data_IF_921257725642
#
_entry.id   IF_921257725642
#
_cell.length_a   1.000
_cell.length_b   1.000
_cell.length_c   1.000
_cell.angle_alpha   90.00
_cell.angle_beta   90.00
_cell.angle_gamma   90.00
#
_symmetry.space_group_name_H-M   'P 1'
#
loop_
_entity.id
_entity.type
_entity.pdbx_description
1 polymer ?
#
# COMPACT_ATOMS: atom_id res chain seq x y z
N UNK A 1 8.41 -15.13 -16.96
CA UNK A 1 8.75 -13.81 -17.81
C UNK A 1 8.48 -12.63 -16.21
N UNK A 2 9.68 -11.88 -16.26
CA UNK A 2 9.63 -10.89 -15.39
C UNK A 2 8.66 -10.18 -15.11
N UNK A 3 8.47 -9.31 -14.45
CA UNK A 3 6.90 -8.74 -14.07
C UNK A 3 6.83 -7.06 -14.77
N UNK A 4 8.39 -7.07 -15.66
CA UNK A 4 8.46 -6.03 -16.61
C UNK A 4 7.76 -5.98 -18.08
N UNK A 5 7.46 -7.46 -18.05
CA UNK A 5 6.74 -8.07 -19.08
C UNK A 5 5.05 -7.98 -19.34
N UNK A 6 4.51 -7.50 -18.11
CA UNK A 6 3.16 -7.66 -17.60
C UNK A 6 2.09 -6.57 -18.95
N UNK A 7 1.41 -7.36 -19.05
CA UNK A 7 0.40 -6.60 -20.12
C UNK A 7 -0.73 -5.81 -19.16
N UNK A 8 -0.89 -6.07 -17.80
CA UNK A 8 -1.94 -6.40 -17.21
C UNK A 8 -1.62 -6.07 -15.73
N UNK A 9 -2.20 -5.95 -14.56
CA UNK A 9 -2.37 -6.12 -12.97
C UNK A 9 -3.09 -5.64 -12.25
N UNK A 10 -3.81 -6.56 -11.56
CA UNK A 10 -4.70 -6.17 -10.61
C UNK A 10 -5.17 -6.99 -9.29
N UNK A 11 -6.05 -6.10 -8.07
CA UNK A 11 -6.21 -7.22 -7.21
C UNK A 11 -7.69 -6.46 -6.34
N UNK A 12 -8.12 -7.42 -5.99
CA UNK A 12 -9.81 -7.41 -5.04
C UNK A 12 -9.41 -6.92 -3.68
N UNK A 13 -9.76 -5.79 -3.27
CA UNK A 13 -9.65 -5.88 -1.59
C UNK A 13 -10.90 -6.25 -0.80
N UNK A 14 -11.59 -7.19 -0.60
CA UNK A 14 -12.35 -7.22 0.75
C UNK A 14 -12.40 -6.87 2.38
N UNK A 15 -12.63 -5.63 2.02
CA UNK A 15 -12.51 -4.79 3.55
C UNK A 15 -13.99 -4.61 3.79
N UNK A 16 -14.01 -3.49 4.65
CA UNK A 16 -15.66 -2.55 4.57
C UNK A 16 -16.07 -2.46 3.39
N UNK A 17 -15.12 -2.02 2.37
CA UNK A 17 -16.06 -1.82 0.99
C UNK A 17 -15.08 -2.81 0.06
N UNK A 18 -16.00 -3.28 -0.92
CA UNK A 18 -14.98 -3.99 -1.83
C UNK A 18 -14.67 -3.05 -3.34
N UNK A 19 -12.95 -3.67 -3.14
CA UNK A 19 -12.61 -3.17 -4.40
C UNK A 19 -12.16 -3.53 -5.45
N UNK A 20 -11.86 -3.19 -6.60
CA UNK A 20 -11.27 -3.77 -7.62
C UNK A 20 -9.97 -2.85 -8.47
N UNK A 21 -8.90 -2.79 -8.18
CA UNK A 21 -7.75 -2.37 -8.38
C UNK A 21 -6.92 -2.78 -9.80
N UNK A 22 -6.76 -1.89 -11.21
CA UNK A 22 -6.22 -2.21 -12.05
C UNK A 22 -5.93 -1.65 -12.86
N UNK A 23 -4.68 -2.01 -13.53
CA UNK A 23 -3.53 -1.45 -14.12
C UNK A 23 -3.60 -2.29 -15.81
N UNK A 24 -3.47 -1.28 -16.78
CA UNK A 24 -3.61 -1.97 -18.18
C UNK A 24 -1.95 -1.55 -18.70
N UNK A 25 -1.20 -0.79 -18.21
CA UNK A 25 0.17 -0.23 -18.52
C UNK A 25 -0.38 1.36 -18.98
N UNK A 26 -1.70 1.65 -18.49
CA UNK A 26 -1.73 3.45 -18.69
C UNK A 26 -2.42 3.99 -17.64
N UNK A 27 -1.85 4.13 -16.55
CA UNK A 27 -2.32 4.36 -15.14
C UNK A 27 -2.85 3.47 -14.60
N UNK A 28 -3.89 4.00 -13.13
CA UNK A 28 -4.10 2.94 -11.87
C UNK A 28 -5.97 3.41 -12.05
N UNK A 29 -6.70 2.35 -11.98
CA UNK A 29 -8.09 2.70 -12.06
C UNK A 29 -8.56 2.07 -11.06
N UNK A 30 -9.47 2.35 -9.88
CA UNK A 30 -10.00 1.43 -8.56
C UNK A 30 -11.83 1.69 -9.18
N UNK A 31 -11.75 0.61 -8.79
CA UNK A 31 -13.73 0.96 -8.21
C UNK A 31 -14.03 0.26 -7.29
N UNK A 32 -15.43 0.92 -6.97
CA UNK A 32 -15.68 0.08 -6.11
C UNK A 32 -16.72 -0.42 -6.50
N UNK A 33 -17.31 -1.79 -5.53
CA UNK A 33 -18.36 -2.36 -5.81
C UNK A 33 -19.95 -2.07 -5.21
N UNK A 34 -20.69 -1.87 -6.43
CA UNK A 34 -22.26 -1.06 -5.85
C UNK A 34 -22.85 -2.28 -5.25
N UNK A 35 -23.04 -2.97 -4.05
CA UNK A 35 -24.06 -4.08 -4.10
C UNK A 35 -25.48 -3.83 -4.04
N UNK A 36 -25.86 -3.25 -4.14
CA UNK A 36 -27.43 -3.19 -4.84
C UNK A 36 -27.62 -3.01 -5.85
N UNK A 37 -26.76 -3.05 -6.98
CA UNK A 37 -26.57 -3.57 -8.40
C UNK A 37 -25.68 -4.72 -8.75
N UNK A 38 -24.68 -4.79 -7.72
CA UNK A 38 -24.10 -5.94 -8.40
C UNK A 38 -22.79 -5.52 -9.44
N UNK A 39 -22.36 -4.27 -9.60
CA UNK A 39 -21.43 -3.89 -10.18
C UNK A 39 -20.72 -3.26 -9.90
N UNK A 40 -18.69 -3.62 -10.59
CA UNK A 40 -18.30 -2.20 -9.93
C UNK A 40 -17.85 -1.23 -11.07
N UNK A 41 -17.83 0.14 -10.18
CA UNK A 41 -18.65 1.81 -10.48
C UNK A 41 -17.25 1.76 -10.17
N UNK A 42 -16.45 2.75 -11.60
CA UNK A 42 -15.33 3.76 -11.65
C UNK A 42 -15.00 5.17 -10.67
N UNK A 43 -14.44 4.51 -9.29
CA UNK A 43 -15.01 5.54 -7.83
C UNK A 43 -13.36 6.52 -7.94
N UNK A 44 -12.49 5.76 -8.62
CA UNK A 44 -10.95 6.88 -8.87
C UNK A 44 -10.32 6.35 -10.04
N UNK A 45 -10.51 7.44 -11.01
CA UNK A 45 -9.70 7.44 -12.01
C UNK A 45 -8.10 7.60 -11.87
N UNK A 46 -6.92 7.40 -12.33
CA UNK A 46 -6.30 7.73 -12.94
C UNK A 46 -4.67 8.05 -11.00
N UNK A 47 -5.26 6.79 -10.66
CA UNK A 47 -4.50 6.62 -9.21
C UNK A 47 -3.12 6.79 -8.89
N UNK A 48 -2.73 7.90 -7.73
CA UNK A 48 -0.96 8.44 -7.67
C UNK A 48 -1.54 8.11 -6.42
N UNK A 49 0.04 7.19 -5.97
CA UNK A 49 0.57 7.32 -4.63
C UNK A 49 1.05 9.24 -4.29
N UNK A 50 0.35 9.01 -3.37
CA UNK A 50 1.69 10.83 -2.68
C UNK A 50 2.83 10.67 -2.83
N UNK A 51 4.00 11.50 -2.88
CA UNK A 51 5.17 11.53 -3.20
C UNK A 51 5.79 11.47 -1.73
N UNK A 52 5.16 11.54 -0.54
CA UNK A 52 5.69 11.31 0.52
C UNK A 52 4.45 11.25 1.59
N UNK A 53 4.83 10.54 2.69
CA UNK A 53 4.04 10.23 3.72
C UNK A 53 4.81 9.76 4.93
N UNK A 54 4.69 9.72 5.69
CA UNK A 54 4.82 9.09 7.24
C UNK A 54 4.24 8.40 8.14
N UNK A 55 3.82 7.11 7.42
CA UNK A 55 3.48 6.15 7.50
C UNK A 55 4.33 5.07 7.44
N UNK A 56 4.49 3.54 8.14
CA UNK A 56 5.28 2.95 7.52
C UNK A 56 4.77 1.21 8.41
N UNK A 57 5.00 0.62 7.34
CA UNK A 57 3.82 -0.75 7.32
C UNK A 57 4.83 -1.91 7.31
N UNK A 58 5.45 -2.41 9.30
CA UNK A 58 5.88 -3.55 8.70
C UNK A 58 5.66 -4.52 10.07
N UNK A 59 6.04 -5.44 10.28
CA UNK A 59 5.38 -6.88 11.37
C UNK A 59 7.02 -6.62 11.95
N UNK A 60 6.91 -5.65 13.22
CA UNK A 60 7.72 -5.36 14.18
C UNK A 60 7.79 -5.94 14.77
N UNK A 61 7.55 -7.09 15.27
CA UNK A 61 8.00 -8.61 16.11
C UNK A 61 8.79 -9.33 15.62
N UNK A 62 9.41 -8.86 13.99
CA UNK A 62 10.53 -9.44 13.79
C UNK A 62 11.80 -8.61 13.68
N UNK A 63 11.17 -7.52 14.46
CA UNK A 63 13.06 -6.35 14.83
C UNK A 63 13.78 -6.93 15.01
N UNK A 64 14.39 -8.01 16.26
CA UNK A 64 15.41 -8.49 16.70
C UNK A 64 16.13 -9.47 15.29
N UNK A 65 15.26 -9.63 14.33
CA UNK A 65 15.58 -10.91 13.64
C UNK A 65 15.85 -10.25 12.27
N UNK A 66 15.83 -8.49 11.97
CA UNK A 66 16.18 -8.30 10.94
C UNK A 66 17.71 -7.77 10.98
N UNK A 67 18.21 -7.54 10.20
CA UNK A 67 19.64 -7.03 9.77
C UNK A 67 20.04 -5.33 10.21
N UNK A 68 21.20 -5.02 11.05
CA UNK A 68 21.30 -3.71 11.49
C UNK A 68 20.96 -2.72 10.53
N UNK A 69 20.77 -2.46 8.96
CA UNK A 69 20.48 -1.14 8.65
C UNK A 69 18.90 -1.13 8.82
N UNK A 70 18.09 -2.00 8.46
CA UNK A 70 16.86 -2.29 8.13
C UNK A 70 16.01 -1.70 9.89
N UNK A 71 17.06 -2.17 10.97
CA UNK A 71 16.76 -1.49 12.85
C UNK A 71 16.95 -0.36 12.54
N UNK A 72 18.11 0.19 12.40
CA UNK A 72 18.26 1.66 12.26
C UNK A 72 17.52 2.57 11.49
N UNK A 73 16.80 2.28 10.33
CA UNK A 73 15.78 3.08 9.13
C UNK A 73 14.62 3.13 10.21
N UNK A 74 14.19 1.49 10.45
CA UNK A 74 12.99 2.17 11.13
C UNK A 74 12.67 2.80 12.84
N UNK A 75 14.02 2.55 13.54
CA UNK A 75 14.55 3.39 14.91
C UNK A 75 14.43 4.63 14.15
N UNK A 76 14.89 5.27 13.30
CA UNK A 76 14.91 6.60 12.93
C UNK A 76 13.68 7.35 12.65
N UNK A 77 12.50 6.37 11.70
CA UNK A 77 11.13 6.68 11.69
C UNK A 77 10.34 6.71 13.02
N UNK A 78 10.42 5.74 13.59
CA UNK A 78 9.84 5.86 15.19
C UNK A 78 9.89 7.16 15.88
N UNK A 79 11.46 7.18 15.82
CA UNK A 79 12.32 8.97 16.87
C UNK A 79 12.01 9.89 16.20
N UNK A 80 12.10 9.92 14.98
CA UNK A 80 12.04 11.27 13.85
C UNK A 80 13.05 11.78 13.77
N UNK A 81 14.46 10.99 14.21
CA UNK A 81 15.97 11.07 14.20
C UNK A 81 16.62 10.79 12.94
N UNK A 82 15.26 9.99 11.34
CA UNK A 82 16.00 9.87 10.12
C UNK A 82 16.24 10.68 9.51
N UNK A 83 16.29 10.91 7.87
CA UNK A 83 16.56 11.89 7.03
C UNK A 83 15.28 12.71 7.20
N UNK A 84 14.41 11.92 7.34
CA UNK A 84 12.75 12.53 6.92
C UNK A 84 12.99 13.86 7.85
N UNK A 85 13.62 13.72 9.31
CA UNK A 85 13.08 14.80 10.52
C UNK A 85 11.88 14.49 11.09
N UNK A 86 11.18 13.54 10.62
CA UNK A 86 9.64 13.39 10.99
C UNK A 86 9.21 12.03 11.89
N UNK A 87 8.27 11.91 12.75
CA UNK A 87 8.31 10.73 13.06
C UNK A 87 6.48 10.02 12.42
N UNK A 88 7.27 8.40 12.37
CA UNK A 88 6.28 7.62 11.11
C UNK A 88 5.26 7.20 12.11
N UNK A 89 3.91 7.00 11.74
CA UNK A 89 3.24 6.33 12.15
C UNK A 89 3.07 4.69 11.52
N UNK A 90 3.29 3.91 12.98
CA UNK A 90 3.61 2.64 12.20
C UNK A 90 1.90 1.94 12.16
N UNK A 91 1.79 1.42 11.27
CA UNK A 91 0.02 1.04 10.35
C UNK A 91 0.94 -0.32 9.74
N UNK A 92 0.29 -1.90 10.45
CA UNK A 92 0.19 -3.00 9.85
C UNK A 92 -1.02 -3.70 10.02
N UNK A 93 -1.62 -4.19 8.72
CA UNK A 93 -2.90 -4.84 9.12
C UNK A 93 -2.48 -6.17 8.70
N UNK A 94 -1.50 -6.99 8.40
CA UNK A 94 -0.88 -8.38 8.19
C UNK A 94 -1.78 -8.26 7.31
N UNK A 95 -2.38 -8.09 6.12
CA UNK A 95 -3.10 -8.32 4.92
C UNK A 95 -1.79 -7.63 4.05
N UNK A 96 -1.39 -8.03 3.09
CA UNK A 96 -0.71 -7.45 2.01
C UNK A 96 -1.87 -6.66 0.87
N UNK A 97 -2.82 -7.41 0.69
CA UNK A 97 -3.65 -6.13 -0.34
C UNK A 97 -4.50 -5.07 0.68
N UNK A 98 -4.50 -5.29 1.72
CA UNK A 98 -5.04 -4.21 2.74
C UNK A 98 -3.63 -3.05 2.97
N UNK A 99 -2.78 -3.74 3.16
CA UNK A 99 -1.60 -2.42 3.56
C UNK A 99 -0.95 -1.77 2.09
N UNK A 100 -0.82 -2.86 0.88
CA UNK A 100 -0.68 -2.00 -0.03
C UNK A 100 -1.73 -0.92 -0.47
N UNK A 101 -2.86 -1.05 -0.56
CA UNK A 101 -4.01 -0.19 -0.66
C UNK A 101 -4.39 0.31 0.00
N UNK A 102 -3.95 0.82 1.48
CA UNK A 102 -3.59 2.10 2.21
C UNK A 102 -2.56 2.87 1.87
N UNK A 103 -1.67 2.25 1.24
CA UNK A 103 0.00 2.47 1.02
C UNK A 103 -0.50 3.37 -0.08
N UNK A 104 -1.05 2.93 -0.92
CA UNK A 104 -1.45 3.62 -2.61
C UNK A 104 -2.31 4.67 -2.15
#
# INVERSE_FOLDING_TARGET
QPGTNLVAAAYCLYSSSTFFVLTLGNGVYMFTLDEGIGEFVLSKPDVRIPESSSIMSFNEANLEKWDEPLQNVVQGWRQGTGKSGTKFSSRYIGSMVGDVHRTL
#
